data_IF_314639916925
#
_entry.id   IF_314639916925
#
_cell.length_a   1.000
_cell.length_b   1.000
_cell.length_c   1.000
_cell.angle_alpha   90.00
_cell.angle_beta   90.00
_cell.angle_gamma   90.00
#
_symmetry.space_group_name_H-M   'P 1'
#
loop_
_entity.id
_entity.type
_entity.pdbx_description
1 polymer ?
#
# COMPACT_ATOMS: atom_id res chain seq x y z
N UNK A 1 10.90 3.47 -22.34
CA UNK A 1 10.49 5.59 -21.93
C UNK A 1 9.24 5.62 -21.34
N UNK A 2 9.41 6.01 -20.04
CA UNK A 2 8.10 6.51 -19.49
C UNK A 2 9.19 8.01 -18.57
N UNK A 3 9.47 9.28 -19.30
CA UNK A 3 7.74 9.89 -19.17
C UNK A 3 8.07 10.73 -17.57
N UNK A 4 8.65 11.65 -17.20
CA UNK A 4 8.48 13.64 -16.62
C UNK A 4 7.25 12.30 -15.34
N UNK A 5 7.35 12.27 -14.17
CA UNK A 5 6.38 13.49 -13.03
C UNK A 5 7.54 13.60 -11.65
N UNK A 6 7.62 15.05 -12.21
CA UNK A 6 8.24 16.39 -11.10
C UNK A 6 6.96 16.67 -10.49
N UNK A 7 6.74 16.41 -9.17
CA UNK A 7 5.18 17.42 -8.94
C UNK A 7 5.82 18.72 -7.46
N UNK A 8 6.50 19.42 -8.33
CA UNK A 8 5.95 20.66 -7.92
C UNK A 8 4.87 21.58 -7.54
N UNK A 9 4.56 21.82 -6.40
CA UNK A 9 2.66 22.30 -6.31
C UNK A 9 1.67 21.29 -7.00
N UNK A 10 0.61 21.24 -5.93
CA UNK A 10 -0.36 20.78 -6.62
C UNK A 10 -1.46 20.69 -4.89
N UNK A 11 -2.16 22.02 -5.08
CA UNK A 11 -3.27 22.67 -4.18
C UNK A 11 -4.23 21.59 -4.25
N UNK A 12 -4.25 20.54 -4.34
CA UNK A 12 -5.17 19.43 -4.85
C UNK A 12 -5.20 18.05 -4.20
N UNK A 13 -5.63 18.21 -2.84
CA UNK A 13 -6.38 17.53 -2.13
C UNK A 13 -5.55 15.92 -2.28
N UNK A 14 -4.43 15.56 -3.01
CA UNK A 14 -3.40 14.07 -3.62
C UNK A 14 -2.18 14.82 -3.28
N UNK A 15 -1.34 14.23 -2.52
CA UNK A 15 0.14 13.94 -2.33
C UNK A 15 1.00 12.93 -2.81
N UNK A 16 1.41 12.58 -3.98
CA UNK A 16 1.96 11.90 -4.53
C UNK A 16 3.63 11.81 -4.05
N UNK A 17 3.87 11.11 -2.78
CA UNK A 17 5.58 11.00 -2.39
C UNK A 17 6.28 10.13 -3.75
N UNK A 18 6.81 11.43 -4.45
CA UNK A 18 7.85 9.96 -5.50
C UNK A 18 9.29 9.57 -5.18
N UNK A 19 9.24 8.51 -5.10
CA UNK A 19 10.32 7.17 -5.09
C UNK A 19 11.45 7.64 -6.03
N UNK A 20 13.07 7.43 -5.83
CA UNK A 20 14.06 7.16 -6.16
C UNK A 20 15.20 6.23 -5.50
N UNK A 21 14.71 6.47 -4.60
CA UNK A 21 15.44 5.23 -3.66
C UNK A 21 15.00 4.36 -2.80
N UNK A 22 14.64 2.60 -3.26
CA UNK A 22 13.88 2.04 -2.66
C UNK A 22 13.61 1.91 -0.82
N UNK A 23 12.45 1.97 -0.50
CA UNK A 23 11.88 1.80 0.92
C UNK A 23 12.39 3.52 1.14
N UNK A 24 12.40 4.38 0.87
CA UNK A 24 12.60 5.81 1.13
C UNK A 24 10.89 6.18 1.64
N UNK A 25 10.42 6.22 0.42
CA UNK A 25 8.83 6.44 -0.48
C UNK A 25 7.47 6.08 0.77
N UNK A 26 7.75 4.78 1.38
CA UNK A 26 6.88 4.55 2.72
C UNK A 26 7.24 5.14 3.33
N UNK A 27 8.14 5.31 4.18
CA UNK A 27 8.37 5.85 5.46
C UNK A 27 8.01 7.32 5.47
N UNK A 28 8.50 8.30 4.35
CA UNK A 28 8.39 9.60 3.89
C UNK A 28 6.91 9.90 3.75
N UNK A 29 6.21 9.37 2.86
CA UNK A 29 4.34 9.30 2.82
C UNK A 29 3.49 9.08 4.68
N UNK A 30 4.16 7.99 5.37
CA UNK A 30 3.82 8.31 6.59
C UNK A 30 4.03 9.36 7.88
N UNK A 31 5.56 10.04 7.39
CA UNK A 31 5.55 10.83 8.46
C UNK A 31 4.95 11.96 7.25
N UNK A 32 4.40 12.53 6.42
CA UNK A 32 3.73 13.39 5.84
C UNK A 32 2.55 13.37 5.99
N UNK A 33 1.61 12.11 6.21
CA UNK A 33 0.56 12.17 6.73
C UNK A 33 0.56 12.39 7.91
N UNK A 34 0.91 11.96 8.92
CA UNK A 34 1.15 12.34 10.19
C UNK A 34 1.80 14.16 10.17
N UNK A 35 2.09 14.83 9.37
CA UNK A 35 2.47 16.68 9.10
C UNK A 35 1.03 17.06 8.94
N UNK A 36 0.38 16.31 7.99
CA UNK A 36 -0.78 17.00 7.76
C UNK A 36 -1.73 16.84 8.63
N UNK A 37 -1.76 16.00 9.67
CA UNK A 37 -2.82 16.11 11.11
C UNK A 37 -2.27 16.68 11.91
N UNK A 38 -0.50 16.99 12.06
CA UNK A 38 -0.47 18.02 12.91
C UNK A 38 -0.73 19.64 12.41
N UNK A 39 -0.51 19.59 11.21
CA UNK A 39 -1.34 21.33 10.84
C UNK A 39 -2.51 21.44 10.97
N UNK A 40 -3.46 20.48 10.48
CA UNK A 40 -4.64 20.28 10.88
C UNK A 40 -4.80 20.57 12.33
N UNK A 41 -4.66 19.88 13.52
CA UNK A 41 -5.04 19.72 14.76
C UNK A 41 -3.92 21.02 15.62
N UNK A 42 -3.61 21.85 15.13
CA UNK A 42 -1.97 22.95 15.21
C UNK A 42 -2.88 24.13 15.37
N UNK A 43 -4.36 24.37 13.96
CA UNK A 43 -5.07 25.30 13.75
C UNK A 43 -4.14 26.15 12.56
N UNK A 44 -2.76 25.15 12.18
CA UNK A 44 -2.34 25.97 11.05
C UNK A 44 -2.54 26.06 9.65
N UNK A 45 -3.02 24.76 9.53
CA UNK A 45 -3.43 24.72 7.88
C UNK A 45 -4.99 23.58 7.84
N UNK A 46 -5.64 24.08 7.13
CA UNK A 46 -7.13 23.05 7.26
C UNK A 46 -6.56 22.21 6.04
N UNK A 47 -5.85 20.95 6.44
CA UNK A 47 -5.64 19.55 5.69
C UNK A 47 -6.64 18.28 5.80
N UNK A 48 -7.70 18.91 6.71
CA UNK A 48 -8.94 17.81 6.20
C UNK A 48 -8.79 16.90 4.98
N UNK A 49 -8.97 17.44 3.79
CA UNK A 49 -9.32 16.88 2.78
C UNK A 49 -8.10 16.68 1.67
N UNK A 50 -6.94 16.80 2.59
CA UNK A 50 -5.75 16.25 1.79
C UNK A 50 -5.30 14.62 2.00
N UNK A 51 -5.18 13.76 1.08
CA UNK A 51 -4.78 12.40 1.33
C UNK A 51 -3.32 11.77 0.32
N UNK A 52 -2.36 11.57 1.54
CA UNK A 52 -1.52 10.94 0.89
C UNK A 52 -1.32 9.83 0.54
N UNK A 53 -0.93 9.40 -0.72
CA UNK A 53 -0.49 8.31 -1.55
C UNK A 53 0.89 7.93 -1.80
N UNK A 54 1.13 6.46 -1.19
CA UNK A 54 2.53 6.03 -1.60
C UNK A 54 2.14 4.88 -2.27
N UNK A 55 2.70 5.06 -3.88
CA UNK A 55 2.82 4.26 -4.72
C UNK A 55 4.10 3.10 -4.82
N UNK A 56 4.07 1.93 -4.46
CA UNK A 56 5.03 1.28 -3.71
C UNK A 56 4.94 -0.13 -4.93
N UNK A 57 6.35 -0.75 -5.05
CA UNK A 57 6.45 -2.06 -5.89
C UNK A 57 6.54 -3.27 -4.53
N UNK A 58 6.08 -4.23 -4.67
CA UNK A 58 6.37 -5.67 -4.06
C UNK A 58 7.59 -6.00 -3.62
N UNK A 59 8.48 -5.81 -4.70
CA UNK A 59 10.00 -5.89 -4.28
C UNK A 59 10.09 -5.03 -3.43
N UNK A 60 9.86 -3.50 -3.53
CA UNK A 60 10.16 -2.51 -2.63
C UNK A 60 10.05 -2.85 -1.47
N UNK A 61 8.93 -3.82 -0.55
CA UNK A 61 8.31 -4.11 0.51
C UNK A 61 9.43 -4.81 1.50
N UNK A 62 10.55 -5.65 0.58
CA UNK A 62 12.24 -6.15 1.29
C UNK A 62 12.77 -5.21 2.26
N UNK A 63 13.17 -3.92 1.57
CA UNK A 63 13.68 -3.09 2.83
C UNK A 63 13.10 -3.17 4.03
N UNK A 64 14.14 -2.54 4.89
CA UNK A 64 13.51 -2.42 6.45
C UNK A 64 12.56 -1.12 6.07
N UNK A 65 12.62 -0.26 5.67
CA UNK A 65 12.58 1.37 5.63
C UNK A 65 10.92 1.24 5.69
N UNK A 66 11.00 0.03 4.53
CA UNK A 66 9.54 -0.03 4.08
C UNK A 66 8.37 -0.20 4.38
N UNK A 67 9.01 -1.30 5.84
CA UNK A 67 8.04 -2.18 6.96
C UNK A 67 7.71 -1.31 8.11
N UNK A 68 9.17 -0.97 8.35
CA UNK A 68 9.68 -0.85 9.49
C UNK A 68 9.00 0.36 10.62
N UNK A 69 7.94 1.08 10.08
CA UNK A 69 7.09 2.39 10.62
C UNK A 69 5.84 2.20 10.43
N UNK A 70 5.27 1.21 9.47
CA UNK A 70 3.64 1.12 9.84
C UNK A 70 3.25 1.41 10.63
N UNK A 71 3.24 0.83 12.49
CA UNK A 71 2.59 0.71 13.03
C UNK A 71 3.03 1.91 13.09
N UNK A 72 3.22 3.21 12.88
CA UNK A 72 3.36 4.31 13.70
C UNK A 72 1.53 4.71 12.92
N UNK A 73 1.70 4.58 11.57
CA UNK A 73 -0.14 5.19 11.04
C UNK A 73 -1.12 4.55 11.79
N UNK A 74 -0.94 3.14 12.20
CA UNK A 74 -2.33 2.97 13.69
C UNK A 74 -2.03 3.46 14.42
N UNK A 75 -0.76 3.92 15.33
CA UNK A 75 -0.65 4.92 16.37
C UNK A 75 -1.43 5.96 16.44
N UNK A 76 -1.27 6.58 15.23
CA UNK A 76 -1.46 8.09 14.76
C UNK A 76 -2.48 8.27 14.09
N UNK A 77 -3.46 7.01 13.95
CA UNK A 77 -4.51 7.04 13.34
C UNK A 77 -4.57 7.84 11.75
N UNK A 78 -3.58 7.87 11.08
CA UNK A 78 -3.26 8.23 9.76
C UNK A 78 -4.35 7.77 8.86
N UNK A 79 -5.60 7.86 9.13
CA UNK A 79 -6.85 7.71 8.12
C UNK A 79 -7.05 8.52 6.54
N UNK A 80 -5.72 9.85 6.92
CA UNK A 80 -5.57 10.56 5.45
C UNK A 80 -4.07 9.47 4.72
N UNK A 81 -4.06 8.38 4.76
CA UNK A 81 -2.91 7.69 4.26
C UNK A 81 -3.18 6.36 3.68
N UNK A 82 -2.57 6.20 1.76
CA UNK A 82 -3.11 5.32 1.03
C UNK A 82 -1.88 4.38 0.89
N UNK A 83 -1.99 3.28 0.39
CA UNK A 83 -0.62 2.94 0.35
C UNK A 83 -1.38 1.67 -0.80
N UNK A 84 -0.52 2.08 -1.71
CA UNK A 84 -0.74 1.32 -3.20
C UNK A 84 0.25 0.50 -3.46
N UNK A 85 0.34 -0.87 -3.09
CA UNK A 85 1.42 -1.64 -3.63
C UNK A 85 1.32 -2.73 -4.95
N UNK A 86 1.86 -2.32 -5.75
CA UNK A 86 1.71 -2.82 -7.03
C UNK A 86 2.22 -4.47 -6.72
N UNK A 87 1.43 -5.38 -6.48
CA UNK A 87 1.85 -7.18 -6.89
C UNK A 87 2.07 -7.46 -7.93
N UNK A 88 3.30 -7.02 -8.84
CA UNK A 88 3.19 -8.18 -9.92
C UNK A 88 4.12 -8.96 -9.82
N UNK A 89 4.70 -9.32 -8.65
CA UNK A 89 5.55 -10.77 -7.73
C UNK A 89 6.82 -10.96 -8.70
N UNK A 90 7.61 -9.77 -8.89
CA UNK A 90 8.73 -9.65 -9.55
C UNK A 90 9.34 -8.60 -8.69
N UNK A 91 10.97 -8.60 -8.82
CA UNK A 91 11.51 -8.06 -8.74
C UNK A 91 12.60 -7.64 -9.80
N UNK A 92 14.13 -7.06 -10.03
CA UNK A 92 14.30 -6.54 -11.49
C UNK A 92 15.04 -7.74 -11.38
N UNK A 93 16.03 -9.27 -10.71
CA UNK A 93 16.40 -10.34 -10.61
C UNK A 93 15.45 -11.54 -10.47
N UNK A 94 14.04 -11.14 -10.70
CA UNK A 94 13.33 -13.10 -10.28
C UNK A 94 12.05 -12.28 -9.62
N UNK A 95 11.76 -13.48 -9.21
CA UNK A 95 10.36 -13.29 -7.88
C UNK A 95 10.83 -12.76 -6.91
N UNK A 96 9.98 -12.12 -5.97
CA UNK A 96 10.17 -11.58 -4.85
C UNK A 96 10.17 -12.39 -3.81
N UNK A 97 9.69 -13.78 -3.91
CA UNK A 97 9.47 -14.82 -2.84
C UNK A 97 9.26 -16.05 -3.84
N UNK A 98 10.33 -16.57 -4.37
CA UNK A 98 10.05 -18.24 -4.80
C UNK A 98 9.43 -18.94 -4.67
N UNK A 99 9.30 -19.51 -3.63
CA UNK A 99 8.45 -20.26 -2.87
C UNK A 99 7.13 -19.50 -2.07
N UNK A 100 6.98 -18.60 -2.08
CA UNK A 100 6.28 -17.90 -1.04
C UNK A 100 5.19 -17.24 -1.80
N UNK A 101 3.67 -16.60 -0.58
CA UNK A 101 2.75 -15.74 -1.45
C UNK A 101 3.11 -14.22 -0.98
N UNK A 102 4.44 -13.42 -1.39
CA UNK A 102 4.36 -12.46 -0.75
C UNK A 102 2.93 -11.51 -0.65
N UNK A 103 1.97 -11.52 -1.40
CA UNK A 103 0.48 -10.93 -1.01
C UNK A 103 -0.23 -11.07 0.57
N UNK A 104 -0.07 -12.67 0.37
CA UNK A 104 -0.76 -13.03 1.84
C UNK A 104 0.75 -12.33 2.77
N UNK A 105 1.84 -12.50 2.53
CA UNK A 105 3.37 -11.86 3.30
C UNK A 105 2.78 -10.14 3.98
N UNK A 106 2.26 -9.69 2.92
CA UNK A 106 2.47 -8.38 2.96
C UNK A 106 0.74 -8.19 3.67
N UNK A 107 0.19 -8.87 3.19
CA UNK A 107 -1.64 -8.91 4.50
C UNK A 107 -1.48 -8.61 5.92
N UNK A 108 -0.24 -10.02 5.66
CA UNK A 108 -0.74 -10.63 7.57
C UNK A 108 0.31 -9.76 8.24
N UNK A 109 1.61 -8.76 7.67
CA UNK A 109 2.43 -7.60 8.01
C UNK A 109 1.23 -6.74 8.57
N UNK A 110 0.52 -6.42 7.81
CA UNK A 110 -0.41 -5.47 7.48
C UNK A 110 -1.11 -5.09 8.78
N UNK A 111 -2.08 -6.22 8.21
CA UNK A 111 -3.29 -6.34 9.25
C UNK A 111 -2.95 -6.52 10.54
N UNK A 112 -2.04 -7.20 10.63
CA UNK A 112 -0.95 -7.44 12.27
C UNK A 112 -0.45 -6.16 12.85
N UNK A 113 -0.43 -5.03 11.43
CA UNK A 113 -0.04 -3.62 12.26
C UNK A 113 -1.27 -2.88 12.20
N UNK A 114 -2.58 -3.29 12.13
CA UNK A 114 -3.74 -2.31 12.20
C UNK A 114 -4.25 -1.99 11.31
N UNK A 115 -3.58 -2.17 10.20
CA UNK A 115 -4.18 -1.65 8.60
C UNK A 115 -5.35 -1.87 8.36
N UNK A 116 -6.16 -1.37 7.54
CA UNK A 116 -7.13 -1.80 6.62
C UNK A 116 -6.51 -2.52 5.30
N UNK A 117 -6.72 -3.27 5.14
CA UNK A 117 -5.76 -4.38 3.54
C UNK A 117 -7.06 -4.45 2.57
N UNK A 118 -6.80 -4.28 1.48
CA UNK A 118 -7.37 -4.40 0.72
C UNK A 118 -6.88 -5.36 -0.54
N UNK A 119 -7.02 -6.18 -0.31
CA UNK A 119 -6.44 -7.16 -2.04
C UNK A 119 -7.57 -7.12 -3.34
N UNK A 120 -6.62 -6.79 -3.86
CA UNK A 120 -7.25 -6.60 -5.61
C UNK A 120 -6.82 -7.88 -6.17
N UNK A 121 -7.53 -8.89 -6.40
CA UNK A 121 -6.84 -9.90 -7.19
C UNK A 121 -7.07 -10.46 -8.45
N UNK A 122 -8.16 -10.69 -8.40
CA UNK A 122 -8.99 -10.54 -9.37
C UNK A 122 -10.07 -9.82 -10.18
N UNK A 123 -9.83 -10.15 -11.68
CA UNK A 123 -10.94 -9.07 -12.46
C UNK A 123 -12.09 -9.81 -12.89
N UNK A 124 -12.88 -8.87 -13.13
CA UNK A 124 -14.60 -9.41 -13.24
C UNK A 124 -15.09 -10.52 -13.76
N UNK A 125 -13.96 -10.84 -14.78
CA UNK A 125 -14.33 -12.04 -15.42
C UNK A 125 -14.55 -13.50 -14.71
N UNK A 126 -14.01 -13.49 -13.56
CA UNK A 126 -13.77 -14.64 -12.42
C UNK A 126 -15.09 -14.37 -11.12
N UNK A 127 -16.06 -13.39 -11.37
CA UNK A 127 -16.95 -13.03 -10.41
C UNK A 127 -18.14 -14.18 -10.83
N UNK A 128 -18.44 -14.64 -12.10
CA UNK A 128 -18.97 -16.12 -12.56
C UNK A 128 -18.29 -17.57 -11.99
N UNK A 129 -17.28 -17.50 -12.01
CA UNK A 129 -16.33 -18.63 -12.36
C UNK A 129 -16.32 -19.00 -10.16
N UNK A 130 -15.92 -17.80 -9.44
CA UNK A 130 -16.14 -18.18 -8.48
C UNK A 130 -17.43 -17.99 -7.33
N UNK A 131 -18.46 -17.14 -7.89
CA UNK A 131 -20.15 -17.89 -7.64
C UNK A 131 -20.36 -18.64 -7.93
N UNK A 132 -19.91 -19.51 -8.99
CA UNK A 132 -20.53 -20.75 -9.20
C UNK A 132 -19.68 -22.01 -8.38
N UNK A 133 -18.84 -21.95 -8.11
CA UNK A 133 -17.68 -22.91 -6.97
C UNK A 133 -18.77 -23.10 -5.69
N UNK A 134 -19.15 -24.33 -5.49
CA UNK A 134 -19.40 -24.88 -4.38
C UNK A 134 -18.20 -25.60 -3.63
N UNK A 135 -17.56 -25.66 -3.97
CA UNK A 135 -16.80 -26.30 -3.35
C UNK A 135 -15.13 -25.79 -2.62
N UNK A 136 -15.14 -24.52 -2.99
CA UNK A 136 -14.18 -23.59 -2.69
C UNK A 136 -12.73 -23.97 -3.23
N UNK A 137 -12.89 -24.66 -4.43
CA UNK A 137 -11.62 -25.07 -4.85
C UNK A 137 -10.96 -24.23 -6.11
N UNK A 138 -11.94 -22.92 -6.33
CA UNK A 138 -11.46 -21.86 -7.55
C UNK A 138 -10.88 -20.85 -6.97
N UNK A 139 -10.75 -20.61 -5.68
CA UNK A 139 -10.42 -19.34 -5.31
C UNK A 139 -9.24 -19.74 -4.67
N UNK A 140 -7.68 -19.40 -4.67
CA UNK A 140 -6.93 -19.78 -4.40
C UNK A 140 -6.40 -18.74 -3.56
N UNK A 141 -6.84 -17.58 -3.40
CA UNK A 141 -6.65 -16.42 -2.47
C UNK A 141 -7.64 -16.38 -1.16
N UNK A 142 -8.53 -17.15 -1.52
CA UNK A 142 -9.33 -17.41 -0.17
C UNK A 142 -9.04 -18.48 0.57
N UNK A 143 -7.65 -18.72 1.61
CA UNK A 143 -7.35 -19.55 2.54
C UNK A 143 -8.29 -20.04 3.61
N UNK A 144 -9.38 -19.17 3.83
CA UNK A 144 -10.34 -19.50 5.09
C UNK A 144 -11.05 -20.90 4.76
N UNK A 145 -11.17 -21.51 3.49
CA UNK A 145 -11.87 -22.84 3.69
C UNK A 145 -11.33 -23.61 3.94
N UNK A 146 -10.05 -23.89 3.49
CA UNK A 146 -8.40 -24.82 3.58
C UNK A 146 -7.79 -25.36 4.84
#
# INVERSE_FOLDING_TARGET
MASLLSAPETDAGILAVPDRIYGSGPIGAIYQAKFLKYLEHRGLKDTSKQTVYAFLGDGEMDEPESKGAITIATREKLDNLVFVINCNLQRLDGPVTGNGKIINELEGIFEGAGWNVIKVMWGSRWDELLRKDTSGKTDPADERNR
#
